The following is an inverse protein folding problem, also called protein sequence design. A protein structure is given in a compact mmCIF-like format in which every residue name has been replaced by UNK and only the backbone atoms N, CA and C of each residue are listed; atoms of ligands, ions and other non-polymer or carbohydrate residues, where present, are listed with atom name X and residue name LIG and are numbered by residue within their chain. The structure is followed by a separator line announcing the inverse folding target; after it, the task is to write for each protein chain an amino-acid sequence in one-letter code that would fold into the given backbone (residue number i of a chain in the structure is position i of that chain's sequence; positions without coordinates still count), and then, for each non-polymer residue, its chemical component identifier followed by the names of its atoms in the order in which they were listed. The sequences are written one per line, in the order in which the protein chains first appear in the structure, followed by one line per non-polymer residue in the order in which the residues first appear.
data_IF_866718970851
#
_entry.id   IF_866718970851
#
_cell.length_a   1.000
_cell.length_b   1.000
_cell.length_c   1.000
_cell.angle_alpha   90.00
_cell.angle_beta   90.00
_cell.angle_gamma   90.00
#
_symmetry.space_group_name_H-M   'P 1'
#
loop_
_entity.id
_entity.type
_entity.pdbx_description
1 polymer ?
#
# COMPACT_ATOMS: atom_id res chain seq x y z
N UNK A 1 15.22 -10.24 -1.78
CA UNK A 1 14.91 -9.80 -2.61
C UNK A 1 13.88 -9.41 -2.78
N UNK A 2 13.30 -8.20 -3.96
CA UNK A 2 11.70 -8.47 -3.55
C UNK A 2 11.04 -8.25 -4.30
N UNK A 3 9.72 -8.33 -4.31
CA UNK A 3 8.65 -8.59 -5.81
C UNK A 3 7.65 -7.47 -5.16
N UNK A 4 6.84 -7.10 -6.33
CA UNK A 4 5.60 -6.34 -6.34
C UNK A 4 4.18 -7.01 -6.61
N UNK A 5 2.94 -7.20 -5.90
CA UNK A 5 1.62 -7.75 -6.28
C UNK A 5 1.12 -6.27 -6.37
N UNK A 6 0.32 -6.29 -7.37
CA UNK A 6 -0.47 -5.38 -7.68
C UNK A 6 -2.36 -5.83 -7.76
N UNK A 7 -2.72 -6.08 -6.22
CA UNK A 7 -4.22 -6.80 -6.36
C UNK A 7 -4.94 -5.75 -7.68
N UNK A 8 -5.57 -6.16 -8.61
CA UNK A 8 -6.74 -5.34 -9.17
C UNK A 8 -8.43 -6.72 -8.98
N UNK A 9 -9.24 -6.16 -8.22
CA UNK A 9 -10.28 -6.61 -8.43
C UNK A 9 -11.21 -6.48 -8.98
N UNK A 10 -12.31 -6.76 -9.70
CA UNK A 10 -13.92 -5.97 -10.95
C UNK A 10 -14.77 -5.80 -9.86
N UNK A 11 -14.79 -6.05 -8.93
CA UNK A 11 -15.71 -6.43 -7.70
C UNK A 11 -15.62 -5.31 -6.45
N UNK A 12 -15.49 -4.00 -7.11
CA UNK A 12 -15.52 -2.49 -6.24
C UNK A 12 -16.92 -2.24 -5.84
N UNK A 13 -17.10 -2.38 -4.43
CA UNK A 13 -18.74 -1.70 -3.74
C UNK A 13 -18.98 -0.17 -4.38
N UNK A 14 -17.76 0.38 -4.88
CA UNK A 14 -18.43 2.22 -5.00
C UNK A 14 -18.19 1.83 -6.61
N UNK A 15 -17.23 1.42 -7.01
CA UNK A 15 -17.14 1.67 -8.71
C UNK A 15 -16.66 0.30 -9.16
N UNK A 16 -17.45 -0.59 -10.00
CA UNK A 16 -16.95 -2.14 -10.17
C UNK A 16 -16.18 -1.64 -11.52
N UNK A 17 -15.20 -2.53 -11.62
CA UNK A 17 -14.58 -2.22 -13.01
C UNK A 17 -13.20 -1.37 -13.12
N UNK A 18 -13.26 -0.47 -11.47
CA UNK A 18 -12.58 0.66 -11.03
C UNK A 18 -11.18 0.70 -12.18
N UNK A 19 -10.47 -0.79 -11.76
CA UNK A 19 -9.05 -1.19 -12.44
C UNK A 19 -8.82 -0.94 -13.84
N UNK A 20 -10.18 -1.33 -14.86
CA UNK A 20 -10.03 -0.80 -15.98
C UNK A 20 -10.28 0.37 -16.68
N UNK A 21 -11.11 1.41 -15.56
CA UNK A 21 -11.14 3.14 -15.72
C UNK A 21 -10.11 3.21 -16.75
N UNK A 22 -10.28 3.83 -18.01
CA UNK A 22 -9.60 4.87 -19.01
C UNK A 22 -8.93 5.93 -18.13
N UNK A 23 -7.53 5.97 -17.94
CA UNK A 23 -6.74 7.21 -17.79
C UNK A 23 -5.72 7.63 -18.60
N UNK A 24 -6.27 8.51 -19.26
CA UNK A 24 -5.32 8.98 -20.70
C UNK A 24 -5.28 8.03 -21.39
N UNK A 25 -5.93 7.18 -22.05
CA UNK A 25 -5.73 6.14 -22.94
C UNK A 25 -5.49 4.64 -22.46
N UNK A 26 -5.46 4.73 -21.24
CA UNK A 26 -4.93 2.88 -20.83
C UNK A 26 -5.50 2.83 -19.35
N UNK A 27 -5.75 1.33 -19.24
CA UNK A 27 -6.73 1.33 -18.06
C UNK A 27 -5.81 2.01 -16.54
N UNK A 28 -6.32 2.15 -15.77
CA UNK A 28 -6.16 2.64 -14.27
C UNK A 28 -4.79 1.55 -13.59
N UNK A 29 -5.19 0.32 -13.93
CA UNK A 29 -4.21 -0.32 -13.15
C UNK A 29 -2.65 -0.65 -14.05
N UNK A 30 -2.76 -0.28 -15.35
CA UNK A 30 -2.05 -0.05 -16.27
C UNK A 30 -1.09 1.07 -15.74
N UNK A 31 -1.16 2.02 -15.34
CA UNK A 31 -0.92 3.02 -14.44
C UNK A 31 0.30 3.10 -13.40
N UNK A 32 -0.64 1.74 -12.50
CA UNK A 32 0.43 1.35 -11.18
C UNK A 32 1.49 0.28 -11.76
N UNK A 33 0.75 -0.54 -12.67
CA UNK A 33 2.08 -1.50 -13.35
C UNK A 33 3.56 -0.72 -13.95
N UNK A 34 2.76 0.15 -15.08
CA UNK A 34 4.31 1.44 -15.39
C UNK A 34 5.04 1.86 -13.90
N UNK A 35 4.30 2.44 -12.58
CA UNK A 35 5.07 2.63 -11.95
C UNK A 35 5.78 1.91 -10.89
N UNK A 36 5.19 0.55 -10.92
CA UNK A 36 6.08 -0.81 -10.36
C UNK A 36 7.15 -0.79 -10.99
N UNK A 37 6.96 -1.20 -12.64
CA UNK A 37 8.05 -1.47 -13.15
C UNK A 37 9.22 -0.32 -13.66
N UNK A 38 9.17 0.63 -12.75
CA UNK A 38 10.04 1.45 -12.81
C UNK A 38 10.86 1.12 -11.51
N UNK A 39 10.35 0.40 -10.46
CA UNK A 39 11.18 -0.09 -9.18
C UNK A 39 12.68 -1.11 -10.11
N UNK A 40 13.26 -1.13 -8.33
CA UNK A 40 14.20 -2.21 -8.79
C UNK A 40 13.81 -4.08 -8.34
N UNK A 41 12.34 -4.03 -8.43
CA UNK A 41 11.90 -5.15 -8.24
C UNK A 41 11.91 -6.19 -8.56
N UNK A 42 12.24 -7.59 -8.33
CA UNK A 42 12.76 -8.55 -8.98
C UNK A 42 11.45 -9.19 -9.88
N UNK A 43 10.38 -9.05 -9.91
CA UNK A 43 9.45 -9.08 -10.95
C UNK A 43 7.78 -8.10 -9.70
N UNK A 44 7.05 -7.99 -11.17
CA UNK A 44 5.74 -7.40 -10.88
C UNK A 44 4.65 -8.45 -11.58
N UNK A 45 3.76 -8.80 -10.63
CA UNK A 45 2.64 -9.61 -11.08
C UNK A 45 1.31 -9.04 -10.88
N UNK A 46 0.76 -8.80 -11.51
CA UNK A 46 -0.90 -8.36 -11.54
C UNK A 46 -1.57 -9.36 -10.70
N UNK A 47 -2.42 -9.46 -9.71
CA UNK A 47 -3.25 -10.40 -9.16
C UNK A 47 -4.62 -10.00 -9.13
N UNK A 48 -5.58 -11.08 -10.11
CA UNK A 48 -6.38 -10.61 -10.06
C UNK A 48 -7.54 -11.61 -10.50
N UNK A 49 -9.05 -11.75 -9.87
CA UNK A 49 -10.12 -12.49 -10.07
C UNK A 49 -10.87 -12.46 -11.12
N UNK A 50 -10.59 -11.38 -12.21
CA UNK A 50 -11.51 -11.20 -13.26
C UNK A 50 -10.91 -11.59 -14.83
N UNK A 51 -11.62 -12.15 -15.76
CA UNK A 51 -10.79 -12.61 -17.36
C UNK A 51 -10.57 -11.07 -17.93
N UNK A 52 -11.32 -10.03 -17.87
CA UNK A 52 -11.38 -9.05 -18.69
C UNK A 52 -10.19 -8.05 -18.03
N UNK A 53 -9.84 -8.33 -16.46
CA UNK A 53 -7.96 -7.48 -16.27
C UNK A 53 -7.08 -7.98 -16.40
N UNK A 54 -7.53 -9.66 -16.51
CA UNK A 54 -6.52 -10.12 -16.72
C UNK A 54 -5.80 -10.21 -18.35
N UNK A 55 -6.88 -10.42 -19.45
CA UNK A 55 -6.56 -9.96 -20.74
C UNK A 55 -6.28 -8.78 -21.25
N UNK A 56 -6.23 -7.46 -20.87
CA UNK A 56 -6.08 -6.33 -20.80
C UNK A 56 -4.70 -6.24 -20.58
N UNK A 57 -4.18 -6.51 -19.25
CA UNK A 57 -3.24 -6.55 -18.69
C UNK A 57 -2.09 -7.11 -19.63
N UNK A 58 -2.29 -9.07 -19.69
CA UNK A 58 -1.63 -9.28 -20.89
C UNK A 58 -1.35 -8.95 -22.28
N UNK A 59 -2.21 -8.45 -22.70
CA UNK A 59 -1.77 -7.97 -23.95
C UNK A 59 -0.92 -6.82 -23.68
N UNK A 60 -1.13 -5.79 -22.73
CA UNK A 60 0.56 -4.93 -22.19
C UNK A 60 1.35 -5.91 -21.89
N UNK A 61 1.76 -7.00 -22.23
CA UNK A 61 3.05 -8.14 -21.50
C UNK A 61 3.08 -7.97 -20.19
N UNK A 62 1.97 -8.03 -19.14
CA UNK A 62 2.21 -8.06 -17.61
C UNK A 62 2.20 -9.42 -17.55
N UNK A 63 2.94 -9.57 -16.73
CA UNK A 63 2.77 -11.05 -15.84
C UNK A 63 1.82 -11.03 -14.60
N UNK A 64 0.39 -11.78 -15.20
CA UNK A 64 -0.53 -11.98 -14.16
C UNK A 64 -0.78 -13.31 -13.65
N UNK A 65 -1.17 -12.79 -12.84
CA UNK A 65 -1.48 -14.33 -11.34
C UNK A 65 -3.19 -14.49 -10.98
N UNK A 66 -4.52 -15.24 -11.75
CA UNK A 66 -5.25 -15.09 -11.36
C UNK A 66 -5.91 -15.93 -10.40
N UNK A 67 -6.58 -14.86 -9.35
CA UNK A 67 -6.59 -15.59 -7.52
C UNK A 67 -8.01 -15.84 -7.94
N UNK A 68 -8.03 -16.57 -6.87
CA UNK A 68 -9.55 -16.51 -5.64
C UNK A 68 -10.71 -15.68 -5.83
N UNK A 69 -11.65 -15.42 -6.30
CA UNK A 69 -12.80 -14.50 -6.18
C UNK A 69 -13.21 -13.95 -4.89
N UNK A 70 -12.99 -15.21 -4.36
CA UNK A 70 -13.41 -15.45 -2.25
C UNK A 70 -12.63 -14.69 -1.33
N UNK A 71 -11.57 -14.27 -2.12
CA UNK A 71 -10.72 -13.58 -1.02
C UNK A 71 -11.27 -12.40 -0.43
N UNK A 72 -11.19 -12.24 0.99
CA UNK A 72 -12.22 -11.18 1.57
C UNK A 72 -11.42 -10.01 1.66
N UNK A 73 -9.43 -9.87 1.30
CA UNK A 73 -8.23 -8.54 1.25
C UNK A 73 -7.72 -8.91 0.41
N UNK A 74 -7.47 -7.84 0.27
CA UNK A 74 -6.10 -7.82 -0.48
C UNK A 74 -4.59 -8.73 -0.22
N UNK A 75 -4.64 -8.27 1.12
CA UNK A 75 -3.24 -9.32 1.16
C UNK A 75 -3.73 -10.73 1.34
N UNK A 76 -4.93 -11.68 1.73
CA UNK A 76 -5.45 -12.94 1.05
C UNK A 76 -4.95 -13.56 -0.10
N UNK A 77 -4.91 -12.43 -1.12
CA UNK A 77 -5.07 -12.45 -3.03
C UNK A 77 -3.40 -12.77 -2.85
N UNK A 78 -2.40 -11.89 -1.95
CA UNK A 78 -1.17 -11.79 -2.14
C UNK A 78 -0.52 -13.04 -1.60
N UNK A 79 -1.10 -13.66 -0.57
CA UNK A 79 -0.49 -14.94 -0.11
C UNK A 79 -0.67 -15.73 -0.93
N UNK A 80 -1.97 -15.88 -1.87
CA UNK A 80 -2.13 -16.99 -3.06
C UNK A 80 -0.93 -16.59 -4.31
N UNK A 81 -0.99 -15.47 -4.54
CA UNK A 81 0.64 -15.38 -5.71
C UNK A 81 1.42 -15.89 -4.77
N UNK A 82 2.12 -15.35 -3.36
CA UNK A 82 3.12 -16.07 -3.06
C UNK A 82 3.20 -17.69 -3.13
N UNK A 83 2.26 -17.80 -2.47
CA UNK A 83 2.03 -19.86 -2.81
C UNK A 83 2.07 -20.35 -4.49
N UNK A 84 1.43 -19.76 -5.34
CA UNK A 84 1.45 -19.72 -6.58
C UNK A 84 2.91 -19.71 -7.32
N UNK A 85 3.76 -18.31 -6.97
CA UNK A 85 5.11 -18.05 -7.43
C UNK A 85 5.73 -19.11 -6.83
N UNK A 86 5.79 -19.75 -5.34
CA UNK A 86 7.24 -20.09 -4.71
C UNK A 86 7.81 -19.75 -4.32
N UNK A 87 7.81 -18.10 -3.95
CA UNK A 87 8.57 -17.25 -3.57
C UNK A 87 9.22 -18.42 -2.04
N UNK A 88 10.30 -17.37 -1.65
CA UNK A 88 11.33 -18.23 -0.18
C UNK A 88 10.22 -17.03 0.71
N UNK A 89 10.27 -17.87 2.46
CA UNK A 89 9.77 -17.15 3.01
C UNK A 89 10.65 -16.14 3.44
N UNK A 90 11.80 -15.86 3.28
CA UNK A 90 12.67 -14.58 3.82
C UNK A 90 12.76 -13.70 2.13
N UNK A 91 11.71 -13.78 1.29
CA UNK A 91 11.58 -13.12 0.67
C UNK A 91 10.50 -11.72 0.84
N UNK A 92 10.54 -10.69 0.20
CA UNK A 92 9.35 -9.60 0.43
C UNK A 92 8.69 -9.28 -0.65
N UNK A 93 7.27 -9.40 -0.20
CA UNK A 93 6.11 -8.81 -1.49
C UNK A 93 5.59 -7.26 -0.95
N UNK A 94 5.81 -6.55 -2.06
CA UNK A 94 5.48 -5.19 -1.48
C UNK A 94 3.89 -5.20 -2.15
N UNK A 95 2.90 -5.13 -1.53
CA UNK A 95 1.07 -4.54 -1.87
C UNK A 95 1.29 -3.18 -2.63
N UNK A 96 1.46 -3.11 -4.04
CA UNK A 96 0.84 -1.87 -4.17
C UNK A 96 -0.70 -1.88 -5.00
N UNK A 97 -1.40 -1.13 -4.43
CA UNK A 97 -3.04 -1.44 -4.79
C UNK A 97 -3.23 -0.50 -6.22
N UNK A 98 -3.92 -1.76 -6.60
CA UNK A 98 -4.25 -1.14 -7.82
C UNK A 98 -4.85 -0.14 -8.46
N UNK A 99 -5.08 0.82 -7.38
CA UNK A 99 -5.91 2.18 -7.68
C UNK A 99 -4.91 3.39 -7.23
N UNK A 100 -3.78 3.34 -6.87
CA UNK A 100 -2.58 3.96 -6.74
C UNK A 100 -1.56 4.32 -7.75
N UNK A 101 -2.01 4.83 -9.00
CA UNK A 101 -1.63 5.22 -9.88
C UNK A 101 -0.35 6.56 -9.82
N UNK A 102 -0.35 7.16 -8.88
CA UNK A 102 0.46 8.04 -8.61
C UNK A 102 1.34 7.69 -7.28
N UNK A 103 1.22 6.61 -7.01
CA UNK A 103 2.14 6.54 -5.64
C UNK A 103 3.84 6.55 -6.40
N UNK A 104 4.33 7.22 -5.72
CA UNK A 104 5.90 7.25 -5.92
C UNK A 104 6.88 5.98 -5.78
N UNK A 105 7.49 5.52 -7.18
CA UNK A 105 8.48 4.71 -6.77
C UNK A 105 9.60 4.54 -5.92
N UNK A 106 10.35 6.11 -5.46
CA UNK A 106 10.87 5.87 -4.06
C UNK A 106 10.29 5.26 -2.85
N UNK A 107 8.74 5.39 -2.60
CA UNK A 107 8.15 4.92 -1.48
C UNK A 107 8.32 3.19 -1.59
N UNK A 108 8.21 2.81 -2.86
CA UNK A 108 7.98 1.18 -3.11
C UNK A 108 9.22 0.68 -2.51
N UNK A 109 10.19 1.52 -2.94
CA UNK A 109 11.37 0.63 -2.72
C UNK A 109 11.95 1.06 -0.98
N UNK A 110 11.28 2.22 -0.80
CA UNK A 110 11.66 2.76 0.83
C UNK A 110 10.86 1.22 1.56
N UNK A 111 9.51 1.04 1.40
CA UNK A 111 9.17 0.36 2.37
C UNK A 111 9.80 -1.46 2.00
N UNK A 112 9.96 -1.70 1.06
CA UNK A 112 10.94 -3.05 0.57
C UNK A 112 12.40 -2.72 1.50
N UNK A 113 12.96 -1.67 1.33
CA UNK A 113 14.11 -1.52 1.94
C UNK A 113 13.94 -1.45 3.73
N UNK A 114 13.18 -0.89 4.05
CA UNK A 114 13.28 -0.53 5.38
C UNK A 114 12.59 -2.15 6.50
N UNK A 115 11.71 -3.22 5.20
CA UNK A 115 11.65 -4.73 6.13
C UNK A 115 12.90 -5.50 5.61
N UNK A 116 13.66 -5.26 4.76
CA UNK A 116 14.99 -6.13 4.22
C UNK A 116 16.17 -5.57 5.56
N UNK A 117 16.26 -4.58 6.35
CA UNK A 117 17.01 -4.05 7.15
C UNK A 117 16.06 -4.62 8.55
N UNK A 118 15.31 -5.00 8.87
CA UNK A 118 14.53 -4.69 9.70
C UNK A 118 14.25 -6.59 10.30
N UNK A 119 15.14 -6.82 10.50
CA UNK A 119 15.12 -8.87 10.71
C UNK A 119 14.00 -9.14 11.91
N UNK A 120 13.34 -8.26 12.21
CA UNK A 120 12.05 -8.50 13.51
C UNK A 120 11.37 -7.96 13.33
N UNK A 121 10.88 -7.73 11.89
CA UNK A 121 9.57 -7.49 11.39
C UNK A 121 9.04 -8.31 10.18
N UNK A 122 7.64 -8.50 10.36
CA UNK A 122 7.02 -9.09 9.36
C UNK A 122 6.65 -8.36 8.43
N UNK A 123 6.03 -7.11 8.74
CA UNK A 123 5.34 -6.04 7.69
C UNK A 123 5.95 -4.53 7.90
N UNK A 124 6.34 -4.09 7.22
CA UNK A 124 6.75 -2.28 7.02
C UNK A 124 5.63 -1.69 6.02
N UNK A 125 5.20 -0.63 6.77
CA UNK A 125 4.45 0.45 5.95
C UNK A 125 4.91 1.90 6.26
N UNK A 126 4.48 2.95 5.67
CA UNK A 126 4.81 3.97 5.34
C UNK A 126 3.62 5.00 6.16
N UNK A 127 4.53 5.74 6.67
CA UNK A 127 3.90 7.15 7.67
C UNK A 127 4.40 8.28 6.96
N UNK A 128 3.22 9.47 6.73
CA UNK A 128 3.91 10.75 6.75
C UNK A 128 3.22 12.18 7.67
N UNK A 129 4.05 13.09 8.11
CA UNK A 129 3.53 13.57 8.99
C UNK A 129 2.21 14.52 8.34
N UNK A 130 1.23 14.78 9.13
CA UNK A 130 0.42 15.62 9.28
C UNK A 130 0.51 17.34 9.09
N UNK A 131 -0.38 17.53 8.16
CA UNK A 131 0.18 18.95 7.84
C UNK A 131 -0.45 19.81 8.10
N UNK A 132 -1.96 19.72 8.66
CA UNK A 132 -3.11 20.89 9.12
C UNK A 132 -3.86 20.00 10.36
N UNK A 133 -4.53 21.08 11.42
CA UNK A 133 -5.75 20.30 11.87
C UNK A 133 -6.63 20.07 11.45
N UNK A 134 -7.11 20.42 10.13
CA UNK A 134 -8.49 19.52 9.39
C UNK A 134 -8.14 18.27 9.14
N UNK A 135 -6.73 17.72 8.51
CA UNK A 135 -5.96 16.77 8.23
C UNK A 135 -5.72 15.50 9.38
N UNK A 136 -5.73 15.93 10.74
CA UNK A 136 -5.69 15.58 11.97
C UNK A 136 -6.78 15.12 12.31
N UNK A 137 -8.01 15.96 12.13
CA UNK A 137 -9.64 15.56 12.82
C UNK A 137 -10.10 15.04 11.71
N UNK A 138 -9.36 14.86 10.43
CA UNK A 138 -10.66 14.20 9.20
C UNK A 138 -10.23 12.46 9.58
N UNK A 139 -11.81 11.70 9.53
CA UNK A 139 -11.64 10.16 10.31
C UNK A 139 -11.53 9.08 8.68
N UNK A 140 -11.51 10.39 7.61
CA UNK A 140 -10.93 9.24 6.39
C UNK A 140 -9.25 8.94 6.63
N UNK A 141 -8.75 9.95 7.42
CA UNK A 141 -7.07 9.50 6.95
C UNK A 141 -6.77 9.07 8.69
N UNK A 142 -6.19 7.93 8.64
CA UNK A 142 -5.35 7.22 9.36
C UNK A 142 -4.79 7.27 10.18
N UNK A 143 -4.62 7.96 11.73
CA UNK A 143 -3.35 8.35 11.98
C UNK A 143 -2.80 7.04 13.18
N UNK A 144 -1.42 7.01 12.88
CA UNK A 144 -0.56 6.49 13.41
C UNK A 144 0.29 7.00 14.72
N UNK A 145 0.56 5.87 15.45
CA UNK A 145 1.60 6.57 16.64
C UNK A 145 2.83 5.27 16.59
N UNK A 146 4.02 5.56 16.45
CA UNK A 146 5.15 4.76 16.80
C UNK A 146 5.90 4.95 18.06
N UNK A 147 7.07 3.94 18.07
CA UNK A 147 7.62 4.06 19.14
C UNK A 147 8.97 4.69 18.76
N UNK A 148 9.77 5.02 19.44
CA UNK A 148 11.00 6.11 19.52
C UNK A 148 11.74 4.66 18.32
N UNK A 149 11.93 3.44 18.34
CA UNK A 149 12.39 2.82 17.42
C UNK A 149 11.61 2.55 15.82
N UNK A 150 10.51 3.04 15.74
CA UNK A 150 9.97 3.21 14.43
C UNK A 150 8.90 2.15 14.37
N UNK A 151 8.49 1.16 15.30
CA UNK A 151 7.36 0.43 15.25
C UNK A 151 6.06 0.92 15.47
N UNK A 152 5.26 0.87 14.76
CA UNK A 152 4.07 1.19 14.81
C UNK A 152 3.13 0.40 16.11
N UNK A 153 2.65 1.27 16.72
CA UNK A 153 2.34 0.92 17.80
C UNK A 153 0.05 1.14 17.96
N UNK A 154 -0.24 2.00 17.48
CA UNK A 154 -1.43 1.59 16.77
C UNK A 154 -1.97 2.67 15.83
N UNK A 155 -3.21 2.17 14.71
CA UNK A 155 -3.59 3.25 14.10
C UNK A 155 -4.94 3.39 14.30
N UNK A 156 -5.66 4.62 14.24
CA UNK A 156 -6.86 5.02 14.30
C UNK A 156 -7.22 5.81 13.15
N UNK A 157 -8.38 6.04 13.32
CA UNK A 157 -9.39 7.33 12.22
C UNK A 157 -9.23 8.37 13.44
N UNK A 158 -9.51 8.33 14.89
CA UNK A 158 -9.63 9.24 15.75
C UNK A 158 -8.22 9.75 15.88
N UNK A 159 -8.44 10.93 15.95
CA UNK A 159 -7.34 12.19 16.46
C UNK A 159 -6.34 11.46 17.39
N UNK A 160 -5.24 10.62 17.18
CA UNK A 160 -4.23 10.14 18.09
C UNK A 160 -3.00 10.91 17.94
N UNK A 161 -1.85 10.93 18.92
CA UNK A 161 -1.85 11.26 20.11
C UNK A 161 -2.78 12.30 20.01
N UNK A 162 -3.35 12.09 21.40
CA UNK A 162 -4.45 13.58 21.65
C UNK A 162 -3.39 14.40 22.18
N UNK A 163 -3.41 15.83 21.96
CA UNK A 163 -2.39 16.61 22.80
C UNK A 163 -2.85 17.70 23.34
N UNK A 164 -3.37 17.14 24.71
CA UNK A 164 -3.93 17.22 25.93
C UNK A 164 -4.02 18.77 26.09
N UNK A 165 -2.65 18.92 26.32
CA UNK A 165 -2.08 20.36 27.18
C UNK A 165 -1.73 21.48 25.77
N UNK A 166 -1.87 21.05 24.88
CA UNK A 166 -2.33 22.10 23.37
C UNK A 166 -3.76 22.70 22.97
N UNK A 167 -3.72 24.15 23.42
CA UNK A 167 -5.21 24.54 22.82
C UNK A 167 -4.94 24.45 21.37
N UNK A 168 -6.21 24.25 20.99
CA UNK A 168 -6.70 24.46 19.50
C UNK A 168 -5.95 25.18 18.75
N UNK A 169 -5.90 26.45 19.07
CA UNK A 169 -5.48 27.66 18.47
C UNK A 169 -3.90 27.60 18.31
N UNK A 170 -3.39 26.88 19.26
CA UNK A 170 -1.67 27.09 19.30
C UNK A 170 -1.25 25.89 18.63
N UNK A 171 -2.05 24.35 18.36
CA UNK A 171 -1.86 23.49 17.43
C UNK A 171 -1.96 24.38 16.31
N UNK A 172 -3.04 25.25 15.63
CA UNK A 172 -3.31 25.56 14.37
C UNK A 172 -1.72 26.72 13.55
N UNK A 173 -1.45 27.70 15.20
CA UNK A 173 0.08 28.25 14.98
C UNK A 173 1.12 28.02 14.94
N UNK A 174 1.48 26.33 15.54
CA UNK A 174 2.45 25.43 15.79
C UNK A 174 3.19 25.04 13.98
N UNK A 175 1.82 24.26 13.66
CA UNK A 175 1.70 23.33 12.43
C UNK A 175 2.11 21.72 13.57
N UNK A 176 0.99 20.68 13.09
CA UNK A 176 0.62 19.69 13.82
C UNK A 176 2.03 19.06 13.23
N UNK A 177 3.00 19.06 12.10
CA UNK A 177 4.18 18.72 11.96
C UNK A 177 5.54 18.99 12.70
N UNK A 178 4.96 19.44 13.44
CA UNK A 178 5.94 19.72 14.74
C UNK A 178 5.78 19.02 15.74
N UNK A 179 4.40 18.25 15.95
CA UNK A 179 4.09 18.02 16.87
C UNK A 179 4.38 16.20 16.85
N UNK A 180 4.97 16.20 15.60
CA UNK A 180 5.21 14.42 15.38
C UNK A 180 3.67 13.62 15.10
N UNK A 181 2.81 14.57 14.77
CA UNK A 181 1.26 14.17 14.21
C UNK A 181 1.65 13.27 13.10
N UNK A 182 1.83 11.65 12.80
CA UNK A 182 1.54 11.26 11.39
C UNK A 182 0.18 10.64 11.15
N UNK A 183 0.25 10.64 9.55
CA UNK A 183 -0.85 10.07 8.90
C UNK A 183 0.08 8.50 8.52
N UNK A 184 -1.26 7.44 8.05
CA UNK A 184 -0.59 6.29 7.43
C UNK A 184 -0.35 6.41 6.05
N UNK A 185 0.42 5.74 5.36
CA UNK A 185 0.45 5.56 3.77
C UNK A 185 -0.53 4.13 3.83
N UNK A 186 -1.09 3.68 3.08
CA UNK A 186 -1.56 1.95 2.78
C UNK A 186 -0.86 1.51 1.53
N UNK A 187 0.54 1.92 2.00
CA UNK A 187 1.40 1.01 0.91
C UNK A 187 1.90 -0.42 2.24
N UNK A 188 2.17 -1.27 1.87
CA UNK A 188 2.40 -2.45 2.25
C UNK A 188 3.86 -3.48 1.46
N UNK A 189 4.46 -3.47 2.88
CA UNK A 189 5.56 -5.14 2.42
C UNK A 189 5.62 -5.84 3.74
N UNK A 190 5.41 -7.57 2.76
CA UNK A 190 5.46 -8.28 3.98
C UNK A 190 6.96 -9.21 3.36
N UNK A 191 7.02 -10.03 4.91
CA UNK A 191 8.02 -11.41 4.56
C UNK A 191 7.20 -12.51 3.79
N UNK A 192 6.77 -12.82 3.04
CA UNK A 192 6.79 -14.05 2.30
C UNK A 192 5.81 -14.70 3.32
N UNK A 193 7.09 -15.13 4.19
CA UNK A 193 6.62 -16.50 5.49
C UNK A 193 5.95 -16.08 6.19
N UNK A 194 5.27 -14.79 6.35
CA UNK A 194 4.08 -14.41 7.08
C UNK A 194 2.70 -14.49 6.40
N UNK A 195 2.60 -14.39 5.47
CA UNK A 195 1.47 -14.22 4.63
C UNK A 195 0.97 -15.33 4.70
#
# INVERSE_FOLDING_TARGET
MFHIVIPARYGSTRLPGKALMDIAGHPMVWWVWQRALASSAASVVVATDHEDIASAMREFGADVAMTKMSHPSGTDRLAEVVDQRGWSDDDIVVNLQGDEPLMPVENVEQVARELAENGNASIATLAEPIMSVEEFNDPSVVKVVASAFGNALYFSRAPIPYPRDIAKTELEGRGPEKLGLMRHVGLYAYRCGFL
#
